data_IF_985333942198
#
_entry.id   IF_985333942198
#
_cell.length_a   1.000
_cell.length_b   1.000
_cell.length_c   1.000
_cell.angle_alpha   90.00
_cell.angle_beta   90.00
_cell.angle_gamma   90.00
#
_symmetry.space_group_name_H-M   'P 1'
#
loop_
_entity.id
_entity.type
_entity.pdbx_description
1 polymer ?
#
# COMPACT_ATOMS: atom_id res chain seq x y z
N UNK A 1 5.92 -12.68 10.70
CA UNK A 1 4.85 -11.43 10.35
C UNK A 1 4.37 -10.46 10.91
N UNK A 2 3.95 -10.80 12.01
CA UNK A 2 3.83 -9.11 13.28
C UNK A 2 4.75 -8.70 13.27
N UNK A 3 5.79 -8.76 13.74
CA UNK A 3 7.16 -8.24 13.69
C UNK A 3 7.24 -7.66 12.64
N UNK A 4 7.34 -7.71 11.48
CA UNK A 4 7.41 -7.09 10.17
C UNK A 4 6.50 -5.61 9.88
N UNK A 5 4.85 -5.87 10.32
CA UNK A 5 4.48 -4.79 10.69
C UNK A 5 4.40 -4.06 11.68
N UNK A 6 4.80 -4.24 12.52
CA UNK A 6 5.18 -3.62 14.01
C UNK A 6 6.09 -2.71 13.59
N UNK A 7 7.35 -2.88 12.73
CA UNK A 7 8.53 -2.25 12.54
C UNK A 7 8.07 -1.38 11.38
N UNK A 8 7.10 -1.50 10.59
CA UNK A 8 7.09 -1.13 8.86
C UNK A 8 6.00 0.25 9.71
N UNK A 9 5.02 0.13 10.63
CA UNK A 9 4.69 0.93 10.34
C UNK A 9 4.19 2.15 11.16
N UNK A 10 5.48 2.63 11.83
CA UNK A 10 5.88 3.93 11.76
C UNK A 10 6.28 5.12 10.34
N UNK A 11 7.05 4.27 9.58
CA UNK A 11 7.19 4.19 8.26
C UNK A 11 6.31 5.02 7.60
N UNK A 12 5.30 3.77 7.30
CA UNK A 12 4.08 4.25 6.76
C UNK A 12 3.54 4.95 7.34
N UNK A 13 3.18 5.85 8.69
CA UNK A 13 2.50 6.73 9.60
C UNK A 13 3.31 7.84 8.77
N UNK A 14 4.75 7.84 8.86
CA UNK A 14 5.27 9.39 8.48
C UNK A 14 5.10 9.59 7.44
N UNK A 15 5.10 8.52 6.10
CA UNK A 15 5.55 8.59 4.86
C UNK A 15 4.06 9.37 4.69
N UNK A 16 2.81 9.12 5.42
CA UNK A 16 1.45 9.56 5.21
C UNK A 16 1.10 10.35 5.79
N UNK A 17 1.68 11.27 6.57
CA UNK A 17 1.46 12.26 7.10
C UNK A 17 2.34 13.46 6.14
N UNK A 18 3.09 13.20 5.71
CA UNK A 18 3.88 14.26 4.31
C UNK A 18 3.23 13.92 3.34
N UNK A 19 2.74 13.13 2.59
CA UNK A 19 2.00 13.39 1.80
C UNK A 19 0.47 13.85 1.69
N UNK A 20 -0.01 13.92 2.93
CA UNK A 20 -1.11 14.94 3.50
C UNK A 20 -1.04 16.09 3.66
N UNK A 21 -0.25 16.43 4.10
CA UNK A 21 0.80 17.37 4.01
C UNK A 21 0.65 18.51 2.78
N UNK A 22 1.23 17.54 2.01
CA UNK A 22 2.04 18.42 0.71
C UNK A 22 0.76 17.89 -0.33
N UNK A 23 -0.41 17.25 -0.41
CA UNK A 23 -1.06 16.67 -1.23
C UNK A 23 -0.20 16.04 -2.40
N UNK A 24 0.26 14.74 -1.99
CA UNK A 24 1.21 14.22 -2.34
C UNK A 24 0.59 12.63 -2.32
N UNK A 25 -0.50 12.67 -2.35
CA UNK A 25 -0.50 10.65 -1.63
C UNK A 25 -0.85 10.07 -2.67
N UNK A 26 -0.81 10.30 -3.97
CA UNK A 26 -0.87 9.68 -5.07
C UNK A 26 0.18 9.20 -6.03
N UNK A 27 0.89 10.34 -5.49
CA UNK A 27 2.35 10.57 -6.20
C UNK A 27 3.21 9.38 -5.31
N UNK A 28 3.24 9.38 -3.83
CA UNK A 28 3.64 8.93 -2.70
C UNK A 28 3.79 7.31 -2.98
N UNK A 29 1.67 6.59 -3.35
CA UNK A 29 1.21 5.65 -3.58
C UNK A 29 2.12 4.74 -4.98
N UNK A 30 2.22 5.56 -5.90
CA UNK A 30 3.46 4.71 -7.19
C UNK A 30 4.40 5.27 -6.80
N UNK A 31 4.78 5.79 -6.07
CA UNK A 31 6.55 5.61 -6.10
C UNK A 31 6.96 4.80 -5.35
N UNK A 32 6.27 4.47 -4.40
CA UNK A 32 6.26 3.46 -3.10
C UNK A 32 6.34 1.55 -3.93
N UNK A 33 4.75 2.02 -4.50
CA UNK A 33 4.48 0.73 -5.62
C UNK A 33 5.79 0.47 -6.58
N UNK A 34 6.57 1.03 -7.44
CA UNK A 34 7.46 0.86 -7.78
C UNK A 34 8.64 0.65 -7.10
N UNK A 35 9.02 0.87 -5.92
CA UNK A 35 10.11 0.86 -5.10
C UNK A 35 10.16 -0.63 -4.51
N UNK A 36 8.28 -0.39 -4.14
CA UNK A 36 8.12 -2.20 -3.52
C UNK A 36 8.58 -3.33 -4.07
N UNK A 37 8.49 -3.08 -5.41
CA UNK A 37 8.81 -3.99 -6.56
C UNK A 37 10.21 -4.06 -6.61
N UNK A 38 10.67 -2.92 -6.96
CA UNK A 38 12.28 -3.21 -7.82
C UNK A 38 12.93 -3.75 -6.30
N UNK A 39 12.95 -3.40 -4.86
CA UNK A 39 13.31 -4.04 -4.04
C UNK A 39 13.81 -5.75 -3.84
N UNK A 40 12.52 -6.40 -4.15
CA UNK A 40 12.12 -7.84 -4.40
C UNK A 40 13.16 -8.58 -5.98
N UNK A 41 13.69 -7.79 -6.54
CA UNK A 41 14.86 -7.89 -7.89
C UNK A 41 16.25 -8.64 -7.02
N UNK A 42 16.49 -9.29 -6.98
CA UNK A 42 18.12 -9.86 -6.51
C UNK A 42 18.82 -8.87 -6.92
N UNK A 43 19.57 -8.33 -7.89
CA UNK A 43 19.99 -7.82 -8.10
C UNK A 43 19.93 -5.97 -7.38
N UNK A 44 18.74 -5.75 -7.40
CA UNK A 44 18.40 -4.47 -6.82
C UNK A 44 18.99 -4.83 -5.44
N UNK A 45 18.53 -6.22 -5.21
CA UNK A 45 19.08 -6.42 -3.75
C UNK A 45 20.66 -6.28 -3.28
N UNK A 46 21.19 -6.83 -4.26
CA UNK A 46 22.66 -6.75 -4.18
C UNK A 46 23.29 -5.52 -4.29
N UNK A 47 22.58 -4.40 -4.92
CA UNK A 47 22.68 -3.10 -5.18
C UNK A 47 23.30 -2.59 -3.64
N UNK A 48 22.03 -2.40 -3.23
CA UNK A 48 21.72 -1.96 -1.49
C UNK A 48 22.21 -2.64 -0.55
N UNK A 49 22.63 -4.00 -0.65
CA UNK A 49 23.56 -4.59 0.18
C UNK A 49 25.11 -4.33 0.32
N UNK A 50 25.60 -3.84 -0.95
CA UNK A 50 26.69 -3.45 -1.44
C UNK A 50 27.71 -2.30 -0.52
N UNK A 51 28.46 -2.83 0.38
CA UNK A 51 29.42 -1.67 0.85
C UNK A 51 30.53 -0.59 0.01
N UNK A 52 30.58 -1.12 -1.05
CA UNK A 52 31.18 -0.66 -1.86
C UNK A 52 30.65 0.89 -2.68
N UNK A 53 28.98 0.50 -2.28
CA UNK A 53 28.18 1.60 -3.42
C UNK A 53 27.85 2.65 -2.12
N UNK A 54 28.13 3.84 -2.06
CA UNK A 54 27.60 5.27 -1.46
C UNK A 54 25.92 5.29 -1.13
N UNK A 55 25.87 5.51 0.15
CA UNK A 55 24.25 5.98 0.01
C UNK A 55 23.70 6.90 -0.62
N UNK A 56 24.34 8.01 -0.79
CA UNK A 56 23.76 8.95 -2.02
C UNK A 56 23.57 8.30 -3.45
N UNK A 57 24.31 7.24 -4.14
CA UNK A 57 24.84 6.53 -5.43
C UNK A 57 23.32 5.54 -5.25
N UNK A 58 22.54 4.89 -3.89
CA UNK A 58 21.68 4.22 -3.38
C UNK A 58 20.33 4.95 -3.56
N UNK A 59 20.53 5.94 -2.88
CA UNK A 59 18.99 6.57 -2.59
C UNK A 59 18.97 7.03 -4.42
N UNK A 60 19.84 7.93 -5.21
CA UNK A 60 19.69 8.12 -6.37
C UNK A 60 19.33 7.06 -7.49
N UNK A 61 19.75 5.87 -8.01
CA UNK A 61 19.79 4.70 -8.27
C UNK A 61 17.88 4.34 -8.10
N UNK A 62 17.54 4.16 -6.81
CA UNK A 62 15.82 4.23 -6.40
C UNK A 62 15.24 5.26 -6.60
N UNK A 63 16.18 6.64 -6.81
CA UNK A 63 14.62 7.40 -6.99
C UNK A 63 14.58 7.36 -9.03
N UNK A 64 15.78 7.14 -9.40
CA UNK A 64 15.98 7.00 -10.88
C UNK A 64 14.36 5.82 -11.59
N UNK A 65 14.16 5.40 -10.58
CA UNK A 65 12.75 4.16 -10.93
C UNK A 65 11.64 4.82 -10.72
N UNK A 66 11.48 6.05 -10.03
CA UNK A 66 10.35 6.61 -9.80
C UNK A 66 10.00 8.04 -10.93
N UNK A 67 9.43 8.21 -10.86
CA UNK A 67 8.69 9.28 -12.34
C UNK A 67 9.15 11.00 -11.68
N UNK A 68 8.84 10.75 -10.71
CA UNK A 68 9.03 12.19 -9.93
C UNK A 68 9.90 12.31 -9.01
N UNK A 69 11.17 13.88 -9.07
CA UNK A 69 11.90 14.10 -8.30
C UNK A 69 11.34 14.71 -6.98
N UNK A 70 11.57 13.89 -5.88
CA UNK A 70 10.61 14.45 -4.88
C UNK A 70 11.74 14.27 -3.08
N UNK A 71 12.34 15.44 -3.17
CA UNK A 71 13.17 15.52 -1.98
C UNK A 71 13.32 14.75 -1.04
N UNK A 72 11.37 15.32 -0.42
CA UNK A 72 10.92 14.67 0.84
C UNK A 72 11.27 12.57 0.41
N UNK A 73 10.93 12.02 -0.78
CA UNK A 73 10.95 10.85 -0.36
C UNK A 73 12.41 10.24 -0.64
N UNK A 74 13.55 10.93 -0.86
CA UNK A 74 14.99 11.16 -0.90
C UNK A 74 15.46 11.25 0.44
N UNK A 75 14.84 11.73 1.30
CA UNK A 75 14.78 11.93 2.63
C UNK A 75 14.49 10.63 3.30
N UNK A 76 13.14 10.47 3.01
CA UNK A 76 12.58 8.78 2.92
C UNK A 76 13.38 7.64 3.05
N UNK A 77 13.63 7.36 2.04
CA UNK A 77 14.53 6.63 1.80
C UNK A 77 16.17 6.93 2.42
N UNK A 78 16.49 7.63 2.48
CA UNK A 78 17.63 7.28 3.44
C UNK A 78 17.82 7.07 5.08
N UNK A 79 16.60 8.00 5.58
CA UNK A 79 16.70 7.18 6.57
C UNK A 79 15.79 5.48 6.72
N UNK A 80 15.10 5.04 5.69
CA UNK A 80 15.18 3.58 5.72
C UNK A 80 16.77 2.83 5.43
N UNK A 81 17.08 3.71 4.96
CA UNK A 81 18.19 2.71 4.30
C UNK A 81 19.15 3.13 5.65
N UNK A 82 19.58 3.92 6.55
CA UNK A 82 20.62 3.89 7.77
C UNK A 82 19.64 2.84 8.86
N UNK A 83 18.35 2.60 8.61
CA UNK A 83 18.03 1.91 10.19
C UNK A 83 17.78 0.22 9.27
N UNK A 84 18.25 -0.23 8.08
CA UNK A 84 18.74 -1.01 7.57
C UNK A 84 16.74 -1.51 7.17
N UNK A 85 15.82 -0.86 6.66
CA UNK A 85 14.52 -1.13 6.59
C UNK A 85 13.90 -1.36 5.02
N UNK A 86 15.01 -0.60 4.41
CA UNK A 86 14.70 -0.24 2.76
C UNK A 86 14.13 -1.70 1.98
N UNK A 87 14.53 -2.86 2.78
CA UNK A 87 13.70 -4.18 1.78
C UNK A 87 12.48 -4.55 2.23
N UNK A 88 11.95 -3.78 3.61
CA UNK A 88 10.93 -3.71 3.64
C UNK A 88 9.77 -2.46 3.63
N UNK A 89 10.05 -2.10 2.05
CA UNK A 89 9.13 -1.11 1.28
C UNK A 89 7.64 -1.33 0.95
N UNK A 90 7.85 -3.34 0.80
CA UNK A 90 6.41 -3.34 0.25
C UNK A 90 5.26 -3.29 1.10
N UNK A 91 6.31 -3.96 2.55
CA UNK A 91 5.28 -4.15 3.92
C UNK A 91 4.66 -2.80 3.93
N UNK A 92 5.36 -1.34 4.10
CA UNK A 92 5.50 -0.12 4.67
C UNK A 92 4.55 0.58 3.43
N UNK A 93 4.06 -0.02 2.27
CA UNK A 93 3.45 0.43 1.07
C UNK A 93 2.21 0.04 1.43
N UNK A 94 1.73 -0.90 2.04
CA UNK A 94 0.92 -2.42 1.81
C UNK A 94 0.40 -1.36 3.02
N UNK A 95 1.09 -1.16 4.21
CA UNK A 95 0.19 -0.38 5.53
C UNK A 95 -0.07 1.55 5.12
N UNK A 96 0.45 1.95 4.19
CA UNK A 96 0.74 3.07 3.44
C UNK A 96 -1.06 3.24 2.57
N UNK A 97 -1.20 2.37 1.93
CA UNK A 97 -2.46 1.66 1.23
C UNK A 97 -3.73 1.67 1.96
N UNK A 98 -3.05 1.36 2.87
CA UNK A 98 -4.58 0.78 4.44
C UNK A 98 -4.89 1.87 4.69
N UNK A 99 -4.17 2.62 4.66
CA UNK A 99 -4.46 4.08 5.51
C UNK A 99 -4.71 5.48 4.48
N UNK A 100 -4.35 5.04 3.18
CA UNK A 100 -5.15 5.97 2.26
C UNK A 100 -6.97 5.81 2.22
N UNK A 101 -7.09 4.84 2.20
CA UNK A 101 -7.98 3.90 1.88
C UNK A 101 -9.02 3.94 3.18
N UNK A 102 -8.29 4.06 4.45
CA UNK A 102 -9.22 4.80 6.00
C UNK A 102 -9.46 5.66 5.54
N UNK A 103 -8.52 7.48 5.58
CA UNK A 103 -8.74 7.99 5.10
C UNK A 103 -10.12 8.65 4.48
N UNK A 104 -9.75 7.79 3.16
CA UNK A 104 -11.64 8.08 2.15
C UNK A 104 -12.35 7.47 2.45
N UNK A 105 -12.57 7.10 4.06
CA UNK A 105 -13.50 6.39 4.30
C UNK A 105 -14.11 5.25 3.69
N UNK A 106 -13.12 4.68 2.78
CA UNK A 106 -13.52 3.20 2.21
C UNK A 106 -13.26 1.95 2.66
N UNK A 107 -13.96 0.90 2.97
CA UNK A 107 -13.63 -0.33 3.74
C UNK A 107 -13.67 -0.77 2.48
N UNK A 108 -13.11 -2.24 2.38
CA UNK A 108 -13.35 -3.02 1.53
C UNK A 108 -14.07 -4.36 1.80
N UNK A 109 -15.02 -4.44 1.49
CA UNK A 109 -16.10 -5.67 2.50
C UNK A 109 -16.11 -7.06 1.04
N UNK A 110 -15.68 -8.05 1.70
CA UNK A 110 -15.33 -9.49 0.75
C UNK A 110 -16.44 -9.87 1.19
N UNK A 111 -17.13 -10.39 -0.32
CA UNK A 111 -18.38 -10.78 -0.01
C UNK A 111 -18.65 -12.51 -0.30
N UNK A 112 -18.79 -13.30 0.09
CA UNK A 112 -18.90 -14.86 -0.51
C UNK A 112 -20.04 -15.17 -1.14
N UNK A 113 -20.24 -15.15 -2.23
CA UNK A 113 -21.60 -15.65 -2.60
C UNK A 113 -21.52 -16.93 -3.74
N UNK A 114 -22.62 -17.70 -3.75
CA UNK A 114 -22.94 -18.63 -4.75
C UNK A 114 -22.67 -18.65 -6.05
N UNK A 115 -23.27 -17.37 -6.34
CA UNK A 115 -23.88 -16.86 -7.71
C UNK A 115 -22.82 -15.37 -7.77
N UNK A 116 -22.61 -15.03 -9.45
CA UNK A 116 -22.49 -13.69 -9.09
C UNK A 116 -23.59 -12.91 -8.96
N UNK A 117 -23.30 -11.69 -8.23
CA UNK A 117 -24.32 -11.10 -7.92
C UNK A 117 -24.30 -9.64 -9.23
N UNK A 118 -25.69 -9.26 -9.71
CA UNK A 118 -26.05 -8.73 -10.44
C UNK A 118 -25.55 -6.87 -10.25
N UNK A 119 -25.67 -6.39 -11.04
CA UNK A 119 -25.07 -4.96 -10.51
C UNK A 119 -25.83 -4.04 -9.76
N UNK A 120 -27.37 -4.49 -10.32
CA UNK A 120 -28.39 -3.99 -8.88
C UNK A 120 -28.30 -4.60 -7.38
N UNK A 121 -28.20 -5.36 -7.85
CA UNK A 121 -27.43 -6.69 -6.34
C UNK A 121 -26.60 -6.13 -5.58
N UNK A 122 -25.65 -5.52 -6.28
CA UNK A 122 -24.30 -5.28 -5.31
C UNK A 122 -24.40 -3.38 -5.13
N UNK A 123 -25.34 -2.87 -6.32
CA UNK A 123 -25.67 -1.53 -5.44
C UNK A 123 -26.33 -1.66 -4.22
N UNK A 124 -27.51 -2.13 -4.41
CA UNK A 124 -28.06 -2.40 -3.04
C UNK A 124 -27.41 -2.93 -1.96
N UNK A 125 -26.74 -3.90 -1.97
CA UNK A 125 -25.89 -4.58 -0.80
C UNK A 125 -25.27 -3.29 -0.20
N UNK A 126 -23.87 -2.63 -1.19
CA UNK A 126 -23.24 -1.42 -0.79
C UNK A 126 -24.13 -0.47 -0.44
N UNK A 127 -25.38 -0.12 -0.53
CA UNK A 127 -26.04 0.99 -0.05
C UNK A 127 -26.37 0.47 1.35
N UNK A 128 -26.77 -0.62 1.40
CA UNK A 128 -27.06 -1.13 2.69
C UNK A 128 -25.40 -1.05 3.51
N UNK A 129 -25.08 -1.59 3.42
CA UNK A 129 -23.35 -1.83 4.19
C UNK A 129 -23.00 0.18 4.88
N UNK A 130 -23.18 0.65 3.65
CA UNK A 130 -22.34 1.84 3.79
C UNK A 130 -23.77 2.53 5.06
N UNK A 131 -24.79 2.50 4.64
CA UNK A 131 -25.54 2.69 5.99
C UNK A 131 -25.43 2.30 6.92
N UNK A 132 -25.41 1.37 7.14
CA UNK A 132 -24.87 0.69 8.59
C UNK A 132 -23.82 1.38 9.21
N UNK A 133 -22.67 1.04 8.42
CA UNK A 133 -21.04 1.62 8.92
C UNK A 133 -21.09 2.90 9.21
N UNK A 134 -21.82 3.68 8.00
CA UNK A 134 -21.46 5.53 8.04
C UNK A 134 -20.18 5.71 7.19
N UNK A 135 -19.87 4.40 6.60
CA UNK A 135 -18.39 4.76 5.89
C UNK A 135 -19.19 4.47 4.14
N UNK A 136 -18.15 4.79 3.21
CA UNK A 136 -18.02 4.27 2.16
C UNK A 136 -17.48 2.82 1.54
N UNK A 137 -18.65 2.04 1.23
CA UNK A 137 -17.70 0.42 0.63
C UNK A 137 -17.87 -0.12 -0.09
N UNK A 138 -16.45 -0.28 -1.14
CA UNK A 138 -16.39 -1.14 -1.78
C UNK A 138 -16.11 -2.47 -1.54
N UNK A 139 -17.20 -3.07 -2.54
CA UNK A 139 -17.89 -4.74 -2.40
C UNK A 139 -16.88 -5.39 -3.17
N UNK A 140 -16.14 -6.54 -2.34
CA UNK A 140 -15.21 -7.51 -3.79
C UNK A 140 -15.93 -9.20 -3.22
N UNK A 141 -16.07 -8.80 -4.59
CA UNK A 141 -16.88 -10.29 -4.85
C UNK A 141 -16.48 -11.57 -5.11
N UNK A 142 -16.25 -12.70 -4.29
CA UNK A 142 -15.80 -14.14 -3.81
C UNK A 142 -16.74 -15.17 -4.32
N UNK A 143 -16.90 -15.72 -5.27
CA UNK A 143 -17.82 -17.19 -5.71
C UNK A 143 -17.27 -18.25 -5.36
N UNK A 144 -17.95 -18.73 -4.50
CA UNK A 144 -18.11 -19.92 -3.61
C UNK A 144 -19.05 -20.65 -4.34
N UNK A 145 -19.14 -21.54 -4.97
CA UNK A 145 -20.06 -22.90 -6.07
C UNK A 145 -20.24 -23.45 -4.47
N UNK A 146 -19.73 -24.06 -3.56
CA UNK A 146 -20.00 -24.63 -2.54
C UNK A 146 -21.65 -24.25 -1.45
N UNK A 147 -21.58 -23.11 -1.65
CA UNK A 147 -22.59 -22.12 -0.58
C UNK A 147 -23.90 -22.27 -1.72
N UNK A 148 -24.80 -23.77 -1.08
CA UNK A 148 -25.64 -23.63 -1.69
C UNK A 148 -26.96 -22.61 -2.25
N UNK A 149 -27.04 -21.37 -1.39
CA UNK A 149 -27.88 -20.57 -1.56
C UNK A 149 -27.50 -19.40 -0.17
N UNK A 150 -27.70 -18.26 -1.06
CA UNK A 150 -27.49 -17.38 -0.05
C UNK A 150 -26.08 -16.26 -0.06
N UNK A 151 -25.90 -15.26 0.84
CA UNK A 151 -24.36 -14.54 0.71
C UNK A 151 -24.28 -14.74 2.43
N UNK A 152 -22.69 -14.98 2.53
CA UNK A 152 -22.07 -14.59 4.14
C UNK A 152 -21.66 -13.63 4.54
#
# INVERSE_FOLDING_TARGET
>A
MTDVITFSRPYAEAAYKVAVNDNTIDIWLQDMNILGKAVKDSRVKALLASPKIKKLDKIGFLTSLTNNKNELLESFLSVLIDNKKIYYIDSIFDLYQEMVLNNNNITIATIDTAFALTDQQKKSLQNYLEKKHNKKIQIDEKIDKSLLAGIK
#
